data_IF_668551050779
#
_entry.id   IF_668551050779
#
_cell.length_a   1.000
_cell.length_b   1.000
_cell.length_c   1.000
_cell.angle_alpha   90.00
_cell.angle_beta   90.00
_cell.angle_gamma   90.00
#
_symmetry.space_group_name_H-M   'P 1'
#
loop_
_entity.id
_entity.type
_entity.pdbx_description
1 polymer ?
#
# COMPACT_ATOMS: atom_id res chain seq x y z
N UNK A 1 9.21 10.28 -21.52
CA UNK A 1 9.50 10.90 -20.49
C UNK A 1 8.51 9.75 -19.80
N UNK A 2 9.16 9.77 -18.35
CA UNK A 2 8.83 9.03 -17.16
C UNK A 2 7.51 9.56 -16.67
N UNK A 3 6.41 9.04 -15.98
CA UNK A 3 5.22 9.17 -15.86
C UNK A 3 4.96 8.40 -14.05
N UNK A 4 4.45 9.40 -13.49
CA UNK A 4 3.98 9.34 -11.55
C UNK A 4 2.62 9.50 -12.12
N UNK A 5 2.06 8.16 -12.29
CA UNK A 5 0.59 7.83 -12.03
C UNK A 5 -0.22 7.99 -10.97
N UNK A 6 -0.72 9.40 -10.53
CA UNK A 6 -1.22 9.24 -8.95
C UNK A 6 -2.77 8.86 -8.81
N UNK A 7 -3.26 8.35 -7.80
CA UNK A 7 -4.31 7.90 -7.33
C UNK A 7 -4.52 7.47 -5.83
N UNK A 8 -5.47 6.97 -5.23
CA UNK A 8 -5.80 7.00 -3.75
C UNK A 8 -6.35 5.44 -3.60
N UNK A 9 -6.65 4.99 -2.37
CA UNK A 9 -6.77 3.56 -1.86
C UNK A 9 -7.96 3.91 -1.10
N UNK A 10 -8.82 2.84 -0.84
CA UNK A 10 -9.82 2.50 0.32
C UNK A 10 -9.60 3.13 1.78
N UNK A 11 -8.30 2.52 2.27
CA UNK A 11 -7.69 2.76 3.85
C UNK A 11 -7.95 4.01 3.87
N UNK A 12 -7.72 5.44 3.06
CA UNK A 12 -8.06 7.08 2.79
C UNK A 12 -9.14 7.05 3.51
N UNK A 13 -10.24 6.48 2.97
CA UNK A 13 -12.05 6.38 3.74
C UNK A 13 -11.94 5.84 4.73
N UNK A 14 -11.31 5.35 5.02
CA UNK A 14 -11.41 4.50 6.73
C UNK A 14 -11.59 3.33 6.08
N UNK A 15 -11.66 2.39 5.53
CA UNK A 15 -12.05 1.00 4.68
C UNK A 15 -10.76 0.20 5.34
N UNK A 16 -10.90 -0.66 5.82
CA UNK A 16 -10.05 -1.57 6.55
C UNK A 16 -10.98 -3.02 6.58
N UNK A 17 -11.74 -3.45 6.40
CA UNK A 17 -12.80 -4.78 5.78
C UNK A 17 -13.60 -4.73 4.97
N UNK A 18 -13.43 -5.95 4.28
CA UNK A 18 -14.54 -6.44 3.29
C UNK A 18 -15.45 -5.89 3.69
N UNK A 19 -16.51 -5.79 4.50
CA UNK A 19 -18.03 -5.54 4.96
C UNK A 19 -18.09 -5.46 6.57
N UNK A 20 -17.87 -3.69 6.89
CA UNK A 20 -17.97 -2.87 8.11
C UNK A 20 -18.96 -1.76 7.55
N UNK A 21 -19.87 -1.68 8.40
CA UNK A 21 -21.56 -0.56 8.28
C UNK A 21 -20.22 0.63 8.78
N UNK A 22 -19.28 0.42 9.23
CA UNK A 22 -18.62 1.90 10.17
C UNK A 22 -18.09 2.64 8.89
N UNK A 23 -17.91 1.77 7.68
CA UNK A 23 -16.55 2.38 7.06
C UNK A 23 -17.68 3.05 6.03
N UNK A 24 -16.99 3.79 5.14
CA UNK A 24 -17.46 4.44 3.80
C UNK A 24 -17.98 3.66 2.82
N UNK A 25 -19.46 3.67 2.60
CA UNK A 25 -19.40 2.57 1.56
C UNK A 25 -18.69 2.76 0.06
N UNK A 26 -18.77 1.92 -0.39
CA UNK A 26 -17.68 1.54 -1.63
C UNK A 26 -18.48 2.71 -2.82
N UNK A 27 -19.91 2.70 -2.99
CA UNK A 27 -19.99 3.83 -4.33
C UNK A 27 -19.47 5.24 -3.46
N UNK A 28 -20.19 6.02 -2.66
CA UNK A 28 -19.39 6.97 -1.59
C UNK A 28 -17.81 7.43 -2.05
N UNK A 29 -17.24 5.88 -1.70
CA UNK A 29 -15.68 6.17 -1.97
C UNK A 29 -15.59 6.70 -3.59
N UNK A 30 -15.84 6.05 -4.17
CA UNK A 30 -15.92 5.95 -5.82
C UNK A 30 -15.79 7.09 -6.17
N UNK A 31 -17.14 7.93 -6.21
CA UNK A 31 -17.49 9.33 -5.86
C UNK A 31 -16.66 10.15 -5.43
N UNK A 32 -16.14 10.32 -4.77
CA UNK A 32 -15.24 11.12 -3.60
C UNK A 32 -14.07 11.10 -4.38
N UNK A 33 -13.44 10.47 -4.39
CA UNK A 33 -12.01 9.79 -5.40
C UNK A 33 -11.81 10.92 -6.78
N UNK A 34 -12.92 10.66 -7.60
CA UNK A 34 -13.43 10.98 -8.75
C UNK A 34 -13.47 12.51 -8.58
N UNK A 35 -14.33 12.95 -7.35
CA UNK A 35 -14.45 14.40 -7.03
C UNK A 35 -12.89 14.81 -6.42
N UNK A 36 -12.01 14.31 -6.06
CA UNK A 36 -10.92 14.56 -5.62
C UNK A 36 -10.19 14.89 -6.64
N UNK A 37 -10.54 14.48 -8.03
CA UNK A 37 -9.46 14.51 -8.98
C UNK A 37 -8.27 13.76 -9.45
N UNK A 38 -8.27 12.31 -8.59
CA UNK A 38 -7.73 11.14 -8.95
C UNK A 38 -8.23 10.42 -10.02
N UNK A 39 -7.73 9.54 -10.74
CA UNK A 39 -8.13 8.69 -11.72
C UNK A 39 -7.84 7.40 -11.73
N UNK A 40 -6.83 7.28 -10.86
CA UNK A 40 -6.35 5.57 -10.43
C UNK A 40 -6.84 5.06 -9.07
N UNK A 41 -7.23 3.95 -8.70
CA UNK A 41 -7.91 3.84 -7.20
C UNK A 41 -6.85 2.25 -6.92
N UNK A 42 -7.35 1.56 -5.65
CA UNK A 42 -6.89 0.34 -5.58
C UNK A 42 -7.98 -0.38 -5.19
N UNK A 43 -8.05 -1.64 -5.02
CA UNK A 43 -9.14 -2.19 -4.73
C UNK A 43 -9.75 -2.33 -3.56
N UNK A 44 -8.58 -2.00 -2.64
CA UNK A 44 -8.62 -2.74 -1.05
C UNK A 44 -9.28 -3.84 -0.72
N UNK A 45 -10.01 -4.40 0.34
CA UNK A 45 -10.09 -5.48 1.25
C UNK A 45 -10.94 -6.23 -0.15
N UNK A 46 -10.61 -6.93 -0.30
CA UNK A 46 -11.78 -8.16 -1.29
C UNK A 46 -12.41 -8.86 -0.93
N UNK A 47 -13.62 -8.08 -1.83
CA UNK A 47 -15.04 -7.82 -1.18
C UNK A 47 -15.58 -6.40 -1.27
N UNK A 48 -14.85 -5.00 -0.83
CA UNK A 48 -14.92 -4.21 -0.48
C UNK A 48 -16.23 -3.45 -1.30
N UNK A 49 -15.28 -3.17 -2.67
CA UNK A 49 -15.49 -2.98 -4.07
C UNK A 49 -16.48 -4.51 -4.34
N UNK A 50 -17.08 -4.28 -6.04
CA UNK A 50 -17.93 -5.51 -6.47
C UNK A 50 -16.73 -6.39 -7.02
N UNK A 51 -16.68 -8.05 -6.90
CA UNK A 51 -15.84 -8.85 -6.95
C UNK A 51 -16.27 -9.44 -8.64
N UNK A 52 -17.63 -9.19 -9.02
CA UNK A 52 -17.79 -9.08 -10.51
C UNK A 52 -17.50 -8.07 -11.51
N UNK A 53 -16.29 -9.09 -12.20
CA UNK A 53 -15.39 -7.88 -13.14
C UNK A 53 -15.95 -6.99 -14.12
N UNK A 54 -17.31 -7.43 -14.18
CA UNK A 54 -18.25 -6.45 -15.58
C UNK A 54 -18.63 -5.26 -14.75
N UNK A 55 -19.33 -5.85 -13.75
CA UNK A 55 -19.78 -4.94 -12.37
C UNK A 55 -18.79 -4.07 -12.07
N UNK A 56 -17.54 -4.60 -11.97
CA UNK A 56 -16.74 -3.38 -11.34
C UNK A 56 -16.33 -2.62 -12.82
N UNK A 57 -15.87 -2.71 -13.48
CA UNK A 57 -15.53 -1.96 -14.62
C UNK A 57 -16.39 -0.69 -14.87
N UNK A 58 -18.08 -1.76 -14.88
CA UNK A 58 -18.79 -0.05 -15.49
C UNK A 58 -19.22 0.90 -14.52
N UNK A 59 -18.70 0.31 -13.13
CA UNK A 59 -18.73 1.51 -11.95
C UNK A 59 -17.17 2.19 -11.71
N UNK A 60 -16.17 1.80 -12.32
CA UNK A 60 -15.23 2.64 -12.66
C UNK A 60 -15.45 3.37 -13.74
N UNK A 61 -15.64 2.84 -15.20
CA UNK A 61 -15.94 3.95 -16.16
C UNK A 61 -16.76 5.01 -16.20
N UNK A 62 -18.11 4.47 -15.02
CA UNK A 62 -18.67 5.70 -15.07
C UNK A 62 -18.29 6.77 -14.42
N UNK A 63 -17.24 6.44 -14.21
CA UNK A 63 -16.86 7.89 -12.78
C UNK A 63 -15.34 8.09 -13.68
N UNK A 64 -14.68 7.85 -15.16
CA UNK A 64 -13.82 8.13 -15.22
C UNK A 64 -12.31 6.93 -14.37
N UNK A 65 -12.65 6.29 -13.54
CA UNK A 65 -11.60 5.41 -12.88
C UNK A 65 -11.16 4.68 -13.26
N UNK A 66 -9.87 4.54 -12.95
CA UNK A 66 -9.50 2.95 -13.17
C UNK A 66 -8.70 2.41 -12.18
N UNK A 67 -8.12 0.88 -12.39
CA UNK A 67 -7.68 0.38 -11.27
C UNK A 67 -6.04 0.21 -11.65
N UNK A 68 -5.36 0.34 -10.27
CA UNK A 68 -4.00 0.23 -10.42
C UNK A 68 -3.65 -1.07 -9.86
N UNK A 69 -4.09 -1.80 -8.61
CA UNK A 69 -3.60 -2.74 -8.08
C UNK A 69 -5.07 -3.44 -7.30
N UNK A 70 -5.06 -4.78 -7.01
CA UNK A 70 -5.39 -5.40 -5.94
C UNK A 70 -4.56 -5.17 -4.60
N UNK A 71 -5.20 -5.96 -3.14
CA UNK A 71 -4.50 -5.52 -2.26
C UNK A 71 -4.70 -7.26 -1.48
N UNK A 72 -3.65 -7.56 -1.32
CA UNK A 72 -3.53 -9.09 -0.34
C UNK A 72 -2.91 -9.30 0.53
N UNK A 73 -2.95 -9.93 1.86
CA UNK A 73 -2.16 -10.04 2.41
C UNK A 73 -1.49 -11.73 2.41
N UNK A 74 -0.27 -11.41 3.36
CA UNK A 74 0.65 -13.09 3.26
C UNK A 74 1.13 -13.30 4.74
N UNK A 75 1.42 -14.43 4.67
CA UNK A 75 1.71 -15.48 5.83
C UNK A 75 3.13 -16.40 5.67
N UNK A 76 3.81 -16.44 4.25
CA UNK A 76 3.98 -17.46 3.78
C UNK A 76 5.52 -17.82 4.66
N UNK A 77 6.04 -17.21 5.04
CA UNK A 77 7.15 -17.82 6.24
C UNK A 77 6.31 -18.93 7.57
N UNK A 78 5.42 -19.20 7.56
CA UNK A 78 4.54 -20.01 8.21
C UNK A 78 4.46 -21.49 7.20
N UNK A 79 4.16 -22.46 8.19
CA UNK A 79 4.13 -23.88 7.38
C UNK A 79 2.70 -24.05 7.50
N UNK A 80 2.84 -24.69 5.71
CA UNK A 80 1.30 -25.12 5.06
C UNK A 80 0.58 -24.09 5.09
N UNK A 81 1.39 -22.80 4.42
CA UNK A 81 0.75 -21.63 4.40
C UNK A 81 0.42 -21.04 3.00
N UNK A 82 0.83 -22.08 1.93
CA UNK A 82 0.69 -21.63 0.44
C UNK A 82 -0.73 -21.63 -0.41
N UNK A 83 -1.52 -22.61 0.55
CA UNK A 83 -2.30 -22.87 -0.45
C UNK A 83 -3.59 -21.44 0.06
N UNK A 84 -3.44 -21.35 1.28
CA UNK A 84 -4.36 -20.62 1.60
C UNK A 84 -4.45 -19.02 1.06
N UNK A 85 -2.88 -18.74 1.37
CA UNK A 85 -2.51 -17.15 0.46
C UNK A 85 -2.38 -17.31 -0.58
N UNK A 86 -2.02 -18.42 -1.12
CA UNK A 86 -2.46 -18.77 -2.87
C UNK A 86 -4.10 -18.58 -3.48
N UNK A 87 -5.19 -19.33 -2.90
CA UNK A 87 -6.54 -18.82 -2.79
C UNK A 87 -6.83 -17.56 -3.30
N UNK A 88 -6.37 -16.62 -1.69
CA UNK A 88 -6.70 -15.42 -1.56
C UNK A 88 -6.17 -14.63 -2.97
N UNK A 89 -5.24 -14.57 -2.83
CA UNK A 89 -4.18 -14.20 -4.23
C UNK A 89 -4.66 -14.15 -5.46
N UNK A 90 -5.12 -15.33 -5.88
CA UNK A 90 -5.86 -16.03 -7.31
C UNK A 90 -7.19 -15.18 -7.53
N UNK A 91 -7.77 -14.75 -6.76
CA UNK A 91 -9.40 -14.32 -6.63
C UNK A 91 -8.81 -12.94 -7.28
N UNK A 92 -8.37 -11.95 -6.34
CA UNK A 92 -7.58 -10.35 -6.53
C UNK A 92 -6.78 -10.79 -7.65
N UNK A 93 -5.90 -11.26 -7.70
CA UNK A 93 -5.04 -11.29 -9.04
C UNK A 93 -5.95 -11.12 -10.69
N UNK A 94 -6.44 -12.03 -10.13
CA UNK A 94 -7.75 -12.73 -11.57
C UNK A 94 -9.15 -11.38 -12.18
N UNK A 95 -9.38 -11.06 -10.17
CA UNK A 95 -10.72 -9.58 -10.76
C UNK A 95 -9.31 -7.96 -11.32
N UNK A 96 -8.19 -8.23 -10.61
CA UNK A 96 -7.62 -7.01 -11.04
C UNK A 96 -7.17 -6.62 -12.19
N UNK A 97 -6.81 -8.26 -13.05
CA UNK A 97 -6.30 -8.52 -14.55
C UNK A 97 -7.33 -8.48 -15.62
N UNK A 98 -8.67 -8.61 -15.07
CA UNK A 98 -10.04 -8.96 -15.85
C UNK A 98 -10.46 -7.18 -15.81
N UNK A 99 -10.67 -6.26 -15.01
CA UNK A 99 -10.38 -4.91 -14.87
C UNK A 99 -9.02 -4.48 -15.58
N UNK A 100 -8.26 -4.45 -15.86
CA UNK A 100 -6.91 -3.70 -16.69
C UNK A 100 -5.96 -3.79 -15.87
N UNK A 101 -6.02 -3.95 -14.15
CA UNK A 101 -5.00 -3.42 -13.38
C UNK A 101 -3.86 -4.22 -13.45
N UNK A 102 -2.72 -3.93 -13.34
CA UNK A 102 -1.07 -5.03 -13.44
C UNK A 102 -0.53 -4.84 -12.05
N UNK A 103 -1.11 -4.50 -11.37
CA UNK A 103 0.10 -5.02 -9.83
C UNK A 103 -1.38 -5.50 -8.66
N UNK A 104 -0.08 -6.24 -8.31
CA UNK A 104 -1.10 -6.67 -6.78
C UNK A 104 -0.12 -6.39 -5.60
N UNK A 105 -0.73 -5.71 -4.69
CA UNK A 105 -0.02 -4.99 -3.43
C UNK A 105 0.58 -6.06 -2.51
N UNK A 106 1.21 -6.56 -1.89
CA UNK A 106 1.06 -7.84 -1.06
C UNK A 106 1.38 -7.44 0.32
N UNK A 107 0.83 -7.40 1.13
CA UNK A 107 1.13 -6.95 2.90
C UNK A 107 1.66 -8.30 3.48
N UNK A 108 2.86 -7.67 3.92
CA UNK A 108 2.79 -8.73 5.43
C UNK A 108 2.06 -8.77 6.68
N UNK A 109 1.03 -9.81 6.97
CA UNK A 109 0.63 -9.66 8.19
C UNK A 109 1.81 -9.91 9.16
N UNK A 110 0.50 -8.81 10.36
CA UNK A 110 1.35 -8.44 11.92
C UNK A 110 1.59 -9.50 12.78
N UNK A 111 2.83 -9.47 13.21
CA UNK A 111 3.04 -10.37 14.38
C UNK A 111 2.44 -10.13 15.79
N UNK A 112 1.55 -8.97 16.09
CA UNK A 112 0.93 -8.44 16.94
C UNK A 112 -0.78 -8.14 16.19
N UNK A 113 -1.55 -8.54 17.15
CA UNK A 113 -2.89 -8.02 16.97
C UNK A 113 -2.86 -6.24 16.77
N UNK A 114 -2.98 -5.72 15.49
CA UNK A 114 -3.22 -4.15 15.48
C UNK A 114 -4.21 -3.52 16.47
N UNK A 115 -5.33 -4.18 17.27
CA UNK A 115 -6.58 -2.99 17.81
C UNK A 115 -5.73 -3.63 19.69
N UNK A 116 -5.19 -4.58 20.16
CA UNK A 116 -4.90 -5.12 21.19
C UNK A 116 -3.12 -5.23 21.68
N UNK A 117 -2.75 -5.05 20.53
CA UNK A 117 -1.43 -5.30 21.14
C UNK A 117 -1.02 -7.09 21.43
N UNK A 118 -1.67 -7.93 21.38
CA UNK A 118 -1.50 -8.95 21.57
C UNK A 118 -0.64 -9.65 20.85
N UNK A 119 1.01 -9.85 21.25
CA UNK A 119 1.45 -10.92 20.59
C UNK A 119 0.86 -12.16 19.71
N UNK A 120 1.00 -12.33 18.24
CA UNK A 120 0.40 -13.06 17.48
C UNK A 120 1.76 -14.46 17.39
N UNK A 121 2.70 -13.88 16.80
CA UNK A 121 3.61 -14.58 16.51
C UNK A 121 5.06 -14.14 16.94
N UNK A 122 6.26 -14.33 16.96
CA UNK A 122 7.35 -14.21 17.21
C UNK A 122 7.90 -12.85 16.38
N UNK A 123 8.19 -11.59 16.69
CA UNK A 123 8.20 -10.28 16.14
C UNK A 123 9.85 -10.80 15.05
N UNK A 124 10.58 -11.74 15.01
CA UNK A 124 12.13 -11.80 15.28
C UNK A 124 11.82 -13.02 14.27
N UNK A 125 11.75 -13.53 12.44
CA UNK A 125 11.83 -14.53 11.86
C UNK A 125 13.09 -15.42 12.00
N UNK A 126 13.19 -16.78 12.34
CA UNK A 126 14.27 -18.09 12.25
C UNK A 126 14.73 -17.07 10.64
N UNK A 127 16.03 -17.85 10.43
CA UNK A 127 16.64 -17.91 8.95
C UNK A 127 15.63 -18.92 8.23
N UNK A 128 15.15 -19.76 9.24
CA UNK A 128 14.26 -21.13 8.05
C UNK A 128 12.52 -20.02 7.49
N UNK A 129 12.49 -19.89 8.37
CA UNK A 129 11.32 -18.86 8.33
C UNK A 129 11.51 -17.58 7.22
N UNK A 130 12.82 -16.89 7.21
CA UNK A 130 13.14 -15.54 5.85
C UNK A 130 13.07 -16.58 4.62
N UNK A 131 13.98 -17.52 4.96
CA UNK A 131 14.05 -18.62 3.49
C UNK A 131 12.45 -18.68 3.12
N UNK A 132 11.74 -19.30 3.31
CA UNK A 132 10.37 -19.52 3.27
C UNK A 132 9.33 -18.33 2.63
N UNK A 133 9.82 -17.31 3.61
CA UNK A 133 8.68 -16.29 3.08
C UNK A 133 9.41 -15.58 1.62
N UNK A 134 10.81 -15.55 1.37
CA UNK A 134 11.56 -14.91 0.35
C UNK A 134 10.99 -16.13 -1.25
N UNK A 135 11.19 -17.37 -0.60
CA UNK A 135 11.49 -17.92 -2.01
C UNK A 135 9.65 -18.05 -2.10
N UNK A 136 8.49 -17.97 -0.93
CA UNK A 136 7.32 -18.06 -1.56
C UNK A 136 6.72 -17.20 -2.05
N UNK A 137 7.41 -15.74 -1.62
CA UNK A 137 7.38 -14.64 -2.44
C UNK A 137 7.53 -14.43 -4.20
N UNK A 138 8.91 -15.26 -4.30
CA UNK A 138 9.68 -15.46 -5.65
C UNK A 138 8.51 -16.05 -6.16
N UNK A 139 8.00 -17.32 -6.15
CA UNK A 139 7.07 -18.27 -6.60
C UNK A 139 5.70 -17.68 -6.47
N UNK A 140 5.27 -17.15 -5.38
CA UNK A 140 3.93 -16.42 -5.95
C UNK A 140 3.95 -15.01 -6.94
N UNK A 141 4.98 -14.53 -6.79
CA UNK A 141 4.84 -13.13 -7.93
C UNK A 141 5.31 -13.78 -9.43
N UNK A 142 6.05 -14.94 -9.37
CA UNK A 142 5.99 -15.58 -10.62
C UNK A 142 5.00 -16.31 -11.10
N UNK A 143 3.79 -16.91 -10.29
CA UNK A 143 3.00 -17.54 -10.99
C UNK A 143 1.51 -17.06 -10.77
N UNK A 144 1.54 -15.10 -9.95
CA UNK A 144 0.54 -14.30 -10.28
C UNK A 144 0.70 -13.62 -11.89
N UNK A 145 2.59 -13.26 -12.28
CA UNK A 145 2.49 -12.58 -13.52
C UNK A 145 2.57 -13.92 -14.67
N UNK A 146 3.25 -14.95 -14.61
CA UNK A 146 2.84 -16.35 -15.74
C UNK A 146 1.26 -16.54 -16.18
N UNK A 147 0.06 -16.16 -14.95
CA UNK A 147 -0.92 -17.18 -15.34
C UNK A 147 -1.92 -15.53 -15.39
N UNK A 148 -1.70 -14.08 -14.55
CA UNK A 148 -2.78 -13.57 -14.95
C UNK A 148 -2.07 -12.07 -15.58
N UNK A 149 -0.79 -11.70 -16.08
CA UNK A 149 0.37 -10.79 -16.14
C UNK A 149 0.12 -9.74 -15.40
N UNK A 150 -0.22 -9.96 -13.71
CA UNK A 150 0.11 -9.12 -12.89
C UNK A 150 1.20 -9.32 -12.44
N UNK A 151 1.77 -8.13 -11.82
CA UNK A 151 3.30 -8.12 -10.62
C UNK A 151 2.82 -7.85 -9.20
N UNK A 152 3.74 -8.70 -8.79
CA UNK A 152 3.54 -8.16 -7.13
C UNK A 152 4.39 -7.20 -6.17
N UNK A 153 3.89 -6.94 -5.78
CA UNK A 153 4.72 -5.36 -5.13
C UNK A 153 4.40 -5.33 -3.94
N UNK A 154 5.81 -5.73 -3.05
CA UNK A 154 5.66 -6.41 -1.62
C UNK A 154 5.58 -4.83 -1.09
N UNK A 155 4.89 -4.77 -0.05
CA UNK A 155 4.73 -3.65 0.97
C UNK A 155 4.97 -3.87 2.37
N UNK A 156 5.77 -3.15 2.67
CA UNK A 156 6.82 -3.43 4.53
C UNK A 156 5.43 -2.87 4.84
N UNK A 157 5.62 -3.11 6.25
CA UNK A 157 4.55 -2.46 6.89
C UNK A 157 4.59 -2.67 8.30
N UNK A 158 4.27 -1.87 9.07
CA UNK A 158 4.54 -1.19 10.53
C UNK A 158 3.66 -2.56 11.44
N UNK A 159 4.77 -3.14 11.97
CA UNK A 159 4.17 -4.85 12.94
C UNK A 159 3.98 -5.49 12.11
N UNK A 160 4.62 -5.59 11.09
CA UNK A 160 5.20 -7.23 10.38
C UNK A 160 6.78 -8.00 10.73
N UNK A 161 6.75 -8.17 9.57
CA UNK A 161 8.83 -9.13 10.14
C UNK A 161 9.68 -8.12 9.05
N UNK A 162 8.71 -7.02 7.74
CA UNK A 162 9.61 -6.42 6.77
C UNK A 162 9.19 -4.73 7.27
N UNK A 163 9.56 -4.65 8.59
CA UNK A 163 9.22 -2.98 9.14
C UNK A 163 9.91 -1.72 9.18
N UNK A 164 11.44 -2.32 8.97
CA UNK A 164 12.65 -1.99 9.12
C UNK A 164 13.56 -1.91 7.77
N UNK A 165 14.35 -0.60 7.57
CA UNK A 165 14.74 -0.40 6.50
C UNK A 165 16.03 -1.33 6.24
N UNK A 166 16.83 -2.23 7.68
CA UNK A 166 17.39 -3.41 7.27
C UNK A 166 16.38 -4.70 6.97
N UNK A 167 15.13 -4.94 7.22
CA UNK A 167 14.47 -6.10 7.13
C UNK A 167 13.95 -5.84 5.16
N UNK A 168 13.69 -4.98 5.02
CA UNK A 168 13.49 -4.46 3.91
C UNK A 168 14.79 -4.78 2.85
N UNK A 169 16.11 -3.92 2.98
CA UNK A 169 16.81 -4.94 2.71
C UNK A 169 17.33 -6.41 1.86
N UNK A 170 17.16 -6.64 3.28
CA UNK A 170 17.36 -8.37 3.48
C UNK A 170 16.39 -9.17 2.93
N UNK A 171 14.85 -8.31 2.52
CA UNK A 171 13.76 -8.79 1.79
C UNK A 171 14.29 -8.75 0.22
N UNK A 172 14.55 -7.54 -0.14
CA UNK A 172 15.17 -7.36 -1.44
C UNK A 172 16.17 -8.17 -2.02
N UNK A 173 17.26 -8.31 -0.98
CA UNK A 173 18.49 -9.19 -1.26
C UNK A 173 17.90 -10.99 -1.81
N UNK A 174 16.86 -10.93 -0.85
CA UNK A 174 16.28 -12.43 -1.01
C UNK A 174 15.00 -12.63 -1.76
N UNK A 175 14.95 -11.87 -2.86
CA UNK A 175 13.83 -11.96 -3.52
C UNK A 175 14.45 -11.35 -4.99
N UNK A 176 13.60 -12.25 -5.82
CA UNK A 176 13.81 -11.55 -7.61
C UNK A 176 13.16 -10.28 -7.99
N UNK A 177 13.95 -9.49 -8.37
CA UNK A 177 12.97 -8.70 -9.40
C UNK A 177 12.39 -8.39 -10.07
N UNK A 178 12.88 -9.97 -10.97
CA UNK A 178 11.72 -9.90 -12.31
C UNK A 178 10.35 -9.95 -11.91
N UNK A 179 10.01 -10.78 -10.81
CA UNK A 179 9.13 -11.07 -10.33
C UNK A 179 8.16 -10.44 -8.93
N UNK A 180 8.95 -9.82 -7.82
CA UNK A 180 8.99 -9.39 -6.88
C UNK A 180 9.47 -8.05 -6.66
N UNK A 181 8.47 -6.66 -6.55
CA UNK A 181 9.06 -5.59 -6.68
C UNK A 181 8.64 -4.61 -4.99
N UNK A 182 9.34 -4.16 -5.27
CA UNK A 182 8.84 -2.94 -4.11
C UNK A 182 7.87 -2.10 -4.48
N UNK A 183 6.86 -1.90 -3.56
CA UNK A 183 5.74 -0.65 -2.99
C UNK A 183 6.16 -0.11 -1.69
N UNK A 184 7.03 1.04 -2.31
CA UNK A 184 7.06 1.30 -1.09
C UNK A 184 6.05 2.52 -0.78
N UNK A 185 5.89 2.35 1.06
CA UNK A 185 5.19 3.14 1.44
C UNK A 185 5.62 4.36 2.49
N UNK A 186 5.50 5.37 2.01
CA UNK A 186 6.75 6.07 2.89
C UNK A 186 6.68 6.64 4.09
N UNK A 187 5.40 6.59 4.59
CA UNK A 187 4.33 6.56 5.69
C UNK A 187 5.28 5.52 6.53
N UNK A 188 4.75 3.66 6.33
CA UNK A 188 5.20 3.06 7.59
C UNK A 188 6.39 2.66 6.90
N UNK A 189 7.67 3.21 6.08
CA UNK A 189 9.21 3.31 6.39
C UNK A 189 9.41 4.69 7.48
N UNK A 190 8.84 5.20 7.39
CA UNK A 190 9.03 7.14 8.30
C UNK A 190 8.53 6.59 9.43
N UNK A 191 7.44 5.45 9.29
CA UNK A 191 7.50 4.79 11.34
C UNK A 191 7.99 4.17 11.83
N UNK A 192 8.52 3.47 10.83
CA UNK A 192 9.44 2.55 11.52
C UNK A 192 10.99 3.08 11.56
N UNK A 193 11.21 4.39 11.43
CA UNK A 193 12.10 5.26 11.66
C UNK A 193 13.30 4.89 10.18
N UNK A 194 12.95 4.51 9.10
CA UNK A 194 14.04 4.28 8.15
C UNK A 194 13.81 5.37 7.09
N UNK A 195 14.70 5.85 6.11
CA UNK A 195 14.81 6.51 4.97
C UNK A 195 14.46 6.30 3.83
N UNK A 196 13.55 6.28 3.35
CA UNK A 196 12.66 6.63 2.47
C UNK A 196 14.03 6.61 0.86
N UNK A 197 14.41 8.05 1.22
CA UNK A 197 15.44 8.25 0.27
C UNK A 197 16.36 7.45 -0.05
N UNK A 198 17.09 6.94 1.19
CA UNK A 198 18.32 5.86 1.06
C UNK A 198 17.55 4.43 0.32
N UNK A 199 16.66 4.39 0.55
CA UNK A 199 15.74 2.83 0.07
C UNK A 199 15.91 3.06 -1.18
N UNK A 200 15.30 4.14 -1.83
CA UNK A 200 15.66 4.44 -2.93
C UNK A 200 16.82 4.40 -4.03
N UNK A 201 17.34 5.25 -3.18
CA UNK A 201 18.99 4.94 -3.53
C UNK A 201 19.63 3.75 -3.49
N UNK A 202 19.65 3.13 -3.11
CA UNK A 202 19.99 1.55 -2.57
C UNK A 202 19.24 0.35 -3.30
N UNK A 203 18.16 0.66 -4.15
CA UNK A 203 17.77 -0.17 -5.15
C UNK A 203 16.71 0.41 -6.07
N UNK A 204 17.26 0.89 -7.00
CA UNK A 204 16.07 1.87 -7.95
C UNK A 204 15.62 0.90 -8.45
N UNK A 205 15.73 0.06 -9.28
CA UNK A 205 15.47 -0.92 -10.56
C UNK A 205 14.28 -2.28 -9.20
N UNK A 206 14.09 -1.54 -8.21
CA UNK A 206 13.56 -2.31 -7.19
C UNK A 206 11.97 -1.77 -6.93
N UNK A 207 11.98 -0.51 -7.17
CA UNK A 207 10.90 0.47 -7.20
C UNK A 207 9.79 0.13 -8.13
N UNK A 208 8.72 -0.43 -7.78
CA UNK A 208 7.77 -0.86 -8.49
C UNK A 208 6.08 -0.03 -8.38
N UNK A 209 5.84 0.12 -7.49
CA UNK A 209 5.01 0.74 -6.93
C UNK A 209 5.29 1.63 -5.42
N UNK A 210 4.02 3.26 -5.47
CA UNK A 210 4.63 3.63 -4.34
C UNK A 210 3.30 3.85 -3.59
N UNK A 211 3.05 4.13 -2.21
CA UNK A 211 2.21 4.51 -1.43
C UNK A 211 2.83 5.57 -0.73
N UNK A 212 1.99 7.09 -0.66
CA UNK A 212 2.97 8.06 -0.62
C UNK A 212 1.51 8.82 1.04
N UNK A 213 1.90 8.26 1.59
CA UNK A 213 1.59 8.42 3.04
C UNK A 213 2.63 9.19 4.00
N UNK A 214 2.30 9.81 4.66
CA UNK A 214 3.00 10.86 6.19
C UNK A 214 2.51 10.62 7.32
N UNK A 215 3.59 10.72 8.37
CA UNK A 215 3.23 10.39 9.52
C UNK A 215 3.61 11.48 10.66
N UNK A 216 2.74 11.57 11.54
CA UNK A 216 2.93 12.76 12.31
C UNK A 216 3.86 12.46 13.67
N UNK A 217 5.31 13.20 13.28
CA UNK A 217 6.45 12.83 14.19
C UNK A 217 6.25 12.67 15.63
N UNK A 218 5.29 13.64 16.44
CA UNK A 218 4.97 13.95 17.59
C UNK A 218 4.26 12.69 17.89
N UNK A 219 2.93 12.65 17.38
CA UNK A 219 1.86 10.84 17.86
C UNK A 219 2.98 9.75 17.72
N UNK A 220 3.78 9.63 16.61
CA UNK A 220 4.94 8.78 16.19
C UNK A 220 5.37 8.30 17.90
N UNK A 221 6.87 9.71 18.44
CA UNK A 221 7.09 9.81 19.03
C UNK A 221 6.29 8.46 20.41
N UNK A 222 5.12 9.52 20.87
CA UNK A 222 4.20 8.97 21.85
C UNK A 222 4.03 7.33 21.58
N UNK A 223 3.87 6.66 20.48
CA UNK A 223 3.42 5.54 20.31
C UNK A 223 4.87 4.44 20.51
N UNK A 224 5.27 4.99 20.15
CA UNK A 224 7.19 4.21 20.18
C UNK A 224 7.33 4.11 21.96
N UNK A 225 7.18 5.32 22.69
CA UNK A 225 7.60 5.56 23.77
C UNK A 225 6.55 4.51 24.58
N UNK A 226 5.64 4.21 24.26
CA UNK A 226 3.65 3.67 24.49
C UNK A 226 4.33 2.22 24.52
N UNK A 227 4.92 1.88 23.24
CA UNK A 227 4.88 0.84 22.26
C UNK A 227 2.89 0.17 22.09
N UNK A 228 2.81 1.26 21.60
CA UNK A 228 1.41 1.20 21.24
C UNK A 228 1.19 0.16 19.63
N UNK A 229 0.42 -0.96 19.37
CA UNK A 229 -0.11 -1.16 17.93
C UNK A 229 -0.08 -0.32 17.03
N UNK A 230 -0.46 -0.58 15.75
CA UNK A 230 -0.25 0.24 14.97
C UNK A 230 -2.10 0.50 14.79
N UNK A 231 -2.79 -0.18 15.07
CA UNK A 231 -4.31 0.03 14.67
C UNK A 231 -4.62 1.29 15.74
N UNK A 232 -3.92 1.32 17.10
CA UNK A 232 -4.22 2.54 18.47
C UNK A 232 -3.22 3.50 17.94
N UNK A 233 -1.92 3.36 17.23
CA UNK A 233 -1.25 4.37 16.65
C UNK A 233 -2.28 5.35 15.34
N UNK A 234 -3.29 4.48 14.68
CA UNK A 234 -4.20 4.96 13.30
C UNK A 234 -4.73 5.60 14.07
N UNK A 235 -5.71 5.28 15.16
CA UNK A 235 -7.03 6.35 16.26
C UNK A 235 -6.36 7.10 16.80
N UNK A 236 -4.67 7.63 17.58
CA UNK A 236 -4.40 8.35 17.36
C UNK A 236 -4.08 9.36 16.45
N UNK A 237 -4.33 9.17 15.07
CA UNK A 237 -3.74 9.78 13.98
C UNK A 237 -2.52 10.52 13.90
N UNK A 238 -1.64 9.17 13.93
CA UNK A 238 -0.36 8.92 13.39
C UNK A 238 0.34 8.71 11.75
N UNK A 239 -1.02 8.45 10.96
CA UNK A 239 -0.94 8.57 9.92
C UNK A 239 -1.97 10.19 9.58
N UNK A 240 -1.31 10.85 8.65
CA UNK A 240 -1.59 12.30 8.96
C UNK A 240 -1.24 12.66 7.14
N UNK A 241 -2.60 14.00 6.78
CA UNK A 241 -2.32 13.99 5.40
C UNK A 241 -1.14 15.38 4.72
N UNK A 242 -0.38 14.93 3.77
CA UNK A 242 0.74 15.77 3.37
C UNK A 242 0.26 17.22 3.24
N UNK A 243 0.71 18.25 3.46
CA UNK A 243 1.88 18.39 4.06
C UNK A 243 2.76 18.37 5.37
N UNK A 244 1.67 17.71 6.67
CA UNK A 244 1.54 17.69 8.29
C UNK A 244 2.55 17.00 8.47
N UNK A 245 3.46 16.02 8.11
CA UNK A 245 3.77 15.10 8.53
C UNK A 245 5.28 14.69 7.51
N UNK A 246 5.90 13.32 8.14
CA UNK A 246 7.51 13.08 7.56
C UNK A 246 6.64 11.90 6.51
N UNK A 247 7.34 11.82 5.37
CA UNK A 247 8.82 12.44 5.22
C UNK A 247 8.35 13.29 4.27
N UNK A 248 9.18 14.69 3.76
CA UNK A 248 8.82 15.48 3.09
C UNK A 248 8.75 15.06 1.77
N UNK A 249 7.30 15.69 0.65
CA UNK A 249 6.92 14.51 -0.05
C UNK A 249 8.42 15.76 -1.53
N UNK A 250 8.42 16.80 -1.34
CA UNK A 250 9.06 17.48 -2.89
C UNK A 250 10.42 16.68 -2.97
N UNK A 251 11.43 16.24 -1.81
CA UNK A 251 12.52 15.87 -1.92
C UNK A 251 12.31 14.28 -2.52
N UNK A 252 11.38 13.73 -1.67
CA UNK A 252 11.30 12.37 -1.89
C UNK A 252 10.46 11.89 -3.60
N UNK A 253 9.70 12.87 -4.07
CA UNK A 253 9.23 12.77 -5.40
C UNK A 253 10.00 12.97 -6.16
N UNK A 254 11.10 14.39 -5.53
CA UNK A 254 12.35 14.56 -6.80
C UNK A 254 13.68 13.02 -7.07
N UNK A 255 13.89 12.37 -6.28
CA UNK A 255 14.00 11.26 -6.00
C UNK A 255 13.89 10.27 -7.21
N UNK A 256 12.33 10.05 -6.66
CA UNK A 256 11.50 8.93 -7.82
C UNK A 256 11.68 9.24 -9.34
N UNK A 257 11.36 10.71 -9.43
CA UNK A 257 11.37 11.26 -10.85
C UNK A 257 12.58 11.08 -11.62
N UNK A 258 13.82 11.21 -10.90
CA UNK A 258 14.94 10.99 -11.53
C UNK A 258 15.97 8.94 -11.82
N UNK A 259 14.60 8.42 -11.33
CA UNK A 259 14.48 7.10 -11.75
C UNK A 259 14.51 7.04 -13.31
N UNK A 260 12.73 7.46 -13.68
CA UNK A 260 12.97 7.74 -15.41
C UNK A 260 11.97 6.27 -15.37
N UNK A 261 11.13 6.35 -14.60
CA UNK A 261 10.14 5.32 -14.42
C UNK A 261 9.08 5.44 -14.65
N UNK A 262 8.03 4.59 -15.22
CA UNK A 262 6.67 4.75 -15.36
C UNK A 262 6.05 4.19 -13.66
N UNK A 263 5.82 4.40 -13.13
CA UNK A 263 5.20 3.98 -11.54
C UNK A 263 3.90 4.56 -11.08
N UNK A 264 3.26 3.84 -10.39
CA UNK A 264 1.84 4.49 -10.00
C UNK A 264 1.70 4.82 -8.47
N UNK A 265 1.39 5.81 -7.98
CA UNK A 265 1.93 6.73 -6.64
C UNK A 265 0.34 6.47 -5.85
N UNK A 266 0.01 6.09 -5.22
CA UNK A 266 -1.56 5.89 -4.76
C UNK A 266 -1.06 6.87 -3.35
N UNK A 267 -1.83 7.77 -3.20
CA UNK A 267 -2.23 8.37 -1.55
C UNK A 267 -3.04 7.48 -0.52
N UNK A 268 -2.25 7.75 0.39
CA UNK A 268 -3.22 6.73 1.66
C UNK A 268 -2.73 7.61 2.80
N UNK A 269 -3.74 7.32 3.56
CA UNK A 269 -3.96 8.01 4.76
C UNK A 269 -4.84 7.04 5.65
N UNK A 270 -4.19 6.10 6.42
CA UNK A 270 -4.96 5.12 7.59
C UNK A 270 -5.95 6.02 8.63
N UNK A 271 -6.78 6.09 8.59
CA UNK A 271 -8.15 6.60 9.01
C UNK A 271 -9.26 5.44 9.39
N UNK A 272 -8.95 4.76 10.36
CA UNK A 272 -10.00 3.52 10.54
C UNK A 272 -10.01 3.71 12.31
N UNK A 273 -11.09 3.95 12.92
CA UNK A 273 -12.62 4.62 12.40
C UNK A 273 -12.14 5.81 12.17
N UNK A 274 -13.08 6.35 10.90
CA UNK A 274 -13.06 7.92 10.88
C UNK A 274 -14.50 8.54 10.52
N UNK A 275 -14.64 9.42 10.85
CA UNK A 275 -15.54 10.45 10.06
C UNK A 275 -15.90 10.41 8.78
N UNK A 276 -17.51 9.77 8.37
CA UNK A 276 -17.33 9.62 6.99
C UNK A 276 -17.55 11.29 6.16
N UNK A 277 -17.58 11.88 6.92
CA UNK A 277 -17.15 13.25 5.70
C UNK A 277 -15.89 13.64 5.54
N UNK A 278 -15.00 13.39 6.55
CA UNK A 278 -13.44 13.58 6.50
C UNK A 278 -12.68 13.47 5.59
N UNK A 279 -12.53 12.41 4.68
CA UNK A 279 -12.10 11.85 3.76
C UNK A 279 -11.91 12.77 2.72
N UNK A 280 -13.09 13.41 2.29
CA UNK A 280 -12.97 14.11 0.86
C UNK A 280 -12.11 15.24 0.53
N UNK A 281 -12.72 16.37 1.52
CA UNK A 281 -12.03 17.57 1.78
C UNK A 281 -10.23 17.16 2.27
N UNK A 282 -9.92 16.31 2.83
CA UNK A 282 -8.70 16.04 2.89
C UNK A 282 -7.89 15.40 1.75
N UNK A 283 -8.69 14.18 0.92
CA UNK A 283 -7.90 14.06 -0.41
C UNK A 283 -7.51 14.98 -1.08
N UNK A 284 -9.13 16.14 -1.69
CA UNK A 284 -9.13 17.76 -2.36
C UNK A 284 -7.55 18.77 -1.74
N UNK A 285 -7.40 18.78 -0.41
CA UNK A 285 -6.35 18.98 -0.13
C UNK A 285 -4.67 18.37 -0.66
N UNK A 286 -4.93 17.64 -0.44
CA UNK A 286 -3.46 16.45 -0.53
C UNK A 286 -3.22 16.57 -2.29
N UNK A 287 -4.49 16.08 -2.90
CA UNK A 287 -4.55 16.36 -4.50
C UNK A 287 -3.15 17.57 -4.69
N UNK A 288 -4.23 18.31 -4.14
CA UNK A 288 -3.67 20.35 -4.26
C UNK A 288 -2.11 20.31 -4.50
N UNK A 289 -1.95 19.84 -3.01
CA UNK A 289 -0.41 19.77 -2.48
C UNK A 289 0.81 18.93 -3.14
N UNK A 290 0.32 17.85 -3.49
CA UNK A 290 1.30 17.46 -4.51
C UNK A 290 1.47 17.82 -5.57
N UNK A 291 -0.02 18.58 -6.59
CA UNK A 291 -0.03 18.83 -8.16
C UNK A 291 1.35 20.21 -7.65
N UNK A 292 1.12 21.00 -6.74
CA UNK A 292 2.37 22.30 -5.94
C UNK A 292 3.61 21.70 -5.98
N UNK A 293 3.64 20.35 -5.86
CA UNK A 293 5.52 20.03 -5.60
C UNK A 293 6.79 20.23 -6.56
N UNK A 294 6.05 20.66 -7.81
CA UNK A 294 6.64 21.26 -9.00
C UNK A 294 7.23 19.70 -9.57
N UNK A 295 6.97 18.60 -9.72
CA UNK A 295 6.95 17.27 -9.89
C UNK A 295 6.53 17.47 -11.66
N UNK A 296 7.32 17.16 -12.54
CA UNK A 296 7.59 17.31 -14.31
C UNK A 296 6.12 15.65 -14.64
N UNK A 297 6.74 14.70 -13.62
CA UNK A 297 6.27 13.53 -14.35
C UNK A 297 4.97 13.29 -13.48
N UNK A 298 4.68 13.94 -12.26
CA UNK A 298 3.07 13.98 -11.54
C UNK A 298 2.11 13.72 -12.39
N UNK A 299 1.01 13.18 -12.75
CA UNK A 299 -0.02 13.28 -13.37
C UNK A 299 -1.25 12.83 -12.34
N UNK A 300 -2.22 13.72 -12.19
CA UNK A 300 -3.35 13.16 -11.94
C UNK A 300 -4.51 13.27 -12.86
N UNK A 301 -5.89 13.47 -12.46
CA UNK A 301 -7.07 13.24 -13.99
C UNK A 301 -7.14 14.32 -14.74
#
# INVERSE_FOLDING_TARGET
MSTILVGSAPDSWGVWFPDDPKQTPYNRFLDEVAASGYEWIELGPYGYLPTDPTQLADELESRGLKLSAGTVFEHLHQDDSWDAVWKQIEDVAKLTAAVGGKHVVVIPEMWRDPSTGAVLEDRHLSPEQWRKKTEGMNELGKAMYEKYGVRAQYHPHADSHVDTEDNVYRFLDGTDGQHVNLCLDTGHISYCGGDNIAIIRRAPDRIGYLHLKQVDPEVRAKVEGEDLPFGEAVKLGAMTEPPLGIPDMPPLLAEIDKLGIDVFAIVEQDMYPCDVDAPLPIAQRTQKYLGSCGIPSLRFR
#
